data_IF_193861321638
#
_entry.id   IF_193861321638
#
_cell.length_a   1.000
_cell.length_b   1.000
_cell.length_c   1.000
_cell.angle_alpha   90.00
_cell.angle_beta   90.00
_cell.angle_gamma   90.00
#
_symmetry.space_group_name_H-M   'P 1'
#
loop_
_entity.id
_entity.type
_entity.pdbx_description
1 polymer ?
#
# COMPACT_ATOMS: atom_id res chain seq x y z
N UNK A 1 8.21 -47.77 -42.55
CA UNK A 1 7.40 -46.25 -43.05
C UNK A 1 7.65 -45.91 -41.46
N UNK A 2 7.98 -44.05 -41.24
CA UNK A 2 8.36 -43.45 -40.12
C UNK A 2 7.11 -42.17 -40.49
N UNK A 3 6.70 -42.37 -39.19
CA UNK A 3 5.31 -41.60 -39.30
C UNK A 3 6.04 -39.73 -38.47
N UNK A 4 6.49 -39.42 -39.39
CA UNK A 4 6.99 -36.99 -38.62
C UNK A 4 5.67 -36.91 -37.99
N UNK A 5 6.23 -36.78 -36.27
CA UNK A 5 5.30 -35.87 -35.40
C UNK A 5 4.92 -34.43 -35.91
N UNK A 6 4.40 -34.09 -36.53
CA UNK A 6 3.94 -32.66 -36.91
C UNK A 6 4.15 -31.93 -35.32
N UNK A 7 5.23 -31.48 -34.93
CA UNK A 7 4.77 -30.18 -33.79
C UNK A 7 3.83 -28.73 -34.40
N UNK A 8 3.05 -28.39 -33.51
CA UNK A 8 2.28 -27.55 -33.25
C UNK A 8 2.69 -26.31 -33.29
N UNK A 9 3.41 -25.45 -34.04
CA UNK A 9 4.03 -24.30 -33.28
C UNK A 9 2.65 -23.05 -33.30
N UNK A 10 1.72 -23.32 -32.07
CA UNK A 10 0.97 -21.94 -31.86
C UNK A 10 0.59 -22.14 -30.08
N UNK A 11 1.89 -22.10 -29.18
CA UNK A 11 1.38 -21.49 -27.59
C UNK A 11 1.59 -20.12 -27.51
N UNK A 12 0.78 -19.06 -28.46
CA UNK A 12 0.82 -17.72 -28.85
C UNK A 12 1.08 -17.74 -26.78
N UNK A 13 1.78 -16.86 -26.22
CA UNK A 13 2.01 -16.18 -25.21
C UNK A 13 0.85 -14.94 -25.05
N UNK A 14 -0.39 -15.53 -24.60
CA UNK A 14 -1.20 -15.35 -24.20
C UNK A 14 -1.11 -13.86 -22.65
N UNK A 15 -0.09 -12.53 -22.81
CA UNK A 15 0.02 -11.80 -22.14
C UNK A 15 -1.50 -11.72 -20.98
N UNK A 16 -1.44 -11.68 -20.09
CA UNK A 16 -3.14 -11.67 -19.43
C UNK A 16 -3.17 -9.85 -19.41
N UNK A 17 -4.60 -9.52 -19.70
CA UNK A 17 -5.11 -8.25 -20.07
C UNK A 17 -4.20 -7.49 -19.12
N UNK A 18 -3.92 -6.01 -19.09
CA UNK A 18 -3.50 -4.61 -18.27
C UNK A 18 -4.92 -4.93 -17.36
N UNK A 19 -4.84 -5.37 -16.23
CA UNK A 19 -6.24 -5.09 -15.24
C UNK A 19 -5.93 -3.69 -15.13
N UNK A 20 -5.34 -2.82 -14.64
CA UNK A 20 -5.16 -1.93 -13.81
C UNK A 20 -5.13 -2.11 -12.45
N UNK A 21 -4.60 -1.49 -11.58
CA UNK A 21 -4.22 -1.62 -10.26
C UNK A 21 -5.69 -2.16 -9.61
N UNK A 22 -6.10 -3.25 -9.12
CA UNK A 22 -7.61 -3.73 -9.05
C UNK A 22 -7.37 -3.52 -6.71
N UNK A 23 -7.89 -2.51 -6.41
CA UNK A 23 -7.59 -2.29 -4.73
C UNK A 23 -8.68 -4.22 -4.29
N UNK A 24 -8.02 -5.29 -3.91
CA UNK A 24 -8.83 -6.10 -3.39
C UNK A 24 -9.85 -5.70 -2.26
N UNK A 25 -9.68 -5.23 -1.19
CA UNK A 25 -10.44 -4.72 -0.40
C UNK A 25 -11.99 -4.14 -1.04
N UNK A 26 -12.16 -3.30 -2.36
CA UNK A 26 -12.71 -2.32 -2.43
C UNK A 26 -13.14 -1.15 -1.87
N UNK A 27 -14.14 -0.43 -1.98
CA UNK A 27 -13.99 0.63 -1.49
C UNK A 27 -15.96 0.81 -0.61
N UNK A 28 -16.16 0.20 -0.24
CA UNK A 28 -17.36 -0.27 0.69
C UNK A 28 -17.66 0.43 1.51
N UNK A 29 -18.51 0.78 1.95
CA UNK A 29 -18.64 2.14 3.27
C UNK A 29 -17.95 1.23 4.65
N UNK A 30 -18.12 0.41 4.52
CA UNK A 30 -17.24 -0.93 5.56
C UNK A 30 -15.92 -0.66 5.59
N UNK A 31 -15.47 -0.67 4.32
CA UNK A 31 -14.05 -0.71 3.71
C UNK A 31 -13.92 0.48 4.75
N UNK A 32 -14.31 1.37 4.16
CA UNK A 32 -13.39 2.79 4.33
C UNK A 32 -14.25 3.22 5.78
N UNK A 33 -15.05 2.70 6.72
CA UNK A 33 -14.52 2.72 8.15
C UNK A 33 -13.69 2.21 8.73
N UNK A 34 -13.14 1.07 8.56
CA UNK A 34 -12.39 0.36 8.93
C UNK A 34 -10.71 1.02 8.56
N UNK A 35 -10.87 2.06 7.14
CA UNK A 35 -9.17 2.66 7.09
C UNK A 35 -9.90 3.77 7.77
N UNK A 36 -10.68 4.55 7.98
CA UNK A 36 -10.64 5.90 8.68
C UNK A 36 -10.44 5.76 9.81
N UNK A 37 -10.33 4.46 10.84
CA UNK A 37 -10.08 4.15 12.14
C UNK A 37 -8.85 3.82 12.76
N UNK A 38 -7.99 3.98 11.53
CA UNK A 38 -6.83 3.88 11.67
C UNK A 38 -5.85 4.87 12.10
N UNK A 39 -5.02 5.06 12.85
CA UNK A 39 -4.17 5.99 13.30
C UNK A 39 -2.89 5.86 13.37
N UNK A 40 -1.68 6.77 13.28
CA UNK A 40 -0.48 7.09 13.52
C UNK A 40 -0.18 6.36 15.05
N UNK A 41 -0.25 6.35 15.69
CA UNK A 41 -0.34 5.85 16.56
C UNK A 41 -0.20 4.32 17.25
N UNK A 42 -0.83 3.86 16.25
CA UNK A 42 -1.38 2.35 16.17
C UNK A 42 -0.51 1.67 14.94
N UNK A 43 -0.68 2.32 13.87
CA UNK A 43 -0.08 1.40 12.80
C UNK A 43 1.34 1.96 11.94
N UNK A 44 1.56 3.31 12.62
CA UNK A 44 2.98 3.70 12.68
C UNK A 44 4.28 3.81 13.67
N UNK A 45 3.28 3.51 14.98
CA UNK A 45 3.90 2.98 16.06
C UNK A 45 5.50 3.04 16.25
N UNK A 46 5.66 1.83 15.18
CA UNK A 46 7.22 1.74 15.12
C UNK A 46 8.16 2.88 14.32
N UNK A 47 7.85 3.46 13.90
CA UNK A 47 8.30 4.95 12.79
C UNK A 47 8.40 5.69 13.65
N UNK A 48 7.49 5.89 14.69
CA UNK A 48 7.15 7.27 15.37
C UNK A 48 8.81 7.84 15.95
N UNK A 49 9.11 7.02 16.96
CA UNK A 49 10.32 7.06 17.72
C UNK A 49 11.38 8.02 16.49
N UNK A 50 11.51 7.40 15.52
CA UNK A 50 12.80 8.09 14.67
C UNK A 50 12.38 9.19 13.69
N UNK A 51 11.08 9.37 13.70
CA UNK A 51 11.07 10.90 12.92
C UNK A 51 11.05 12.09 14.15
N UNK A 52 11.68 13.02 13.07
CA UNK A 52 11.89 14.21 14.09
C UNK A 52 11.02 15.35 12.99
N UNK A 53 10.93 16.71 13.94
CA UNK A 53 10.65 17.95 13.14
C UNK A 53 11.07 18.50 12.48
N UNK A 54 10.22 18.85 11.25
CA UNK A 54 10.71 19.41 10.06
C UNK A 54 11.35 18.39 9.06
N UNK A 55 10.76 17.51 9.23
CA UNK A 55 11.19 16.21 8.05
C UNK A 55 10.28 16.27 7.37
N UNK A 56 10.63 15.85 6.09
CA UNK A 56 9.44 15.82 4.60
C UNK A 56 9.38 14.17 4.72
N UNK A 57 7.93 13.93 4.96
CA UNK A 57 7.30 12.32 4.94
C UNK A 57 6.21 12.32 3.68
N UNK A 58 6.85 11.42 3.28
CA UNK A 58 5.90 10.68 2.01
C UNK A 58 5.12 8.92 2.95
N UNK A 59 3.77 9.25 2.15
CA UNK A 59 2.77 8.68 2.90
C UNK A 59 2.48 7.56 1.62
N UNK A 60 2.83 6.43 1.13
CA UNK A 60 2.32 5.46 -0.13
C UNK A 60 1.46 4.70 0.16
N UNK A 61 0.02 4.84 -0.91
CA UNK A 61 -1.62 4.61 0.08
C UNK A 61 -1.82 5.24 0.61
N UNK A 62 -1.78 6.49 0.79
CA UNK A 62 -2.15 6.92 2.27
C UNK A 62 -3.59 6.48 2.68
N UNK A 63 -4.74 6.33 1.04
CA UNK A 63 -5.96 5.97 1.26
C UNK A 63 -7.17 7.33 2.44
N UNK A 64 -7.87 7.44 3.17
CA UNK A 64 -8.04 8.61 3.53
C UNK A 64 -7.49 9.37 4.29
N UNK A 65 -6.06 9.58 4.31
CA UNK A 65 -5.53 10.75 5.53
C UNK A 65 -5.09 10.24 6.75
N UNK A 66 -6.03 8.74 7.14
CA UNK A 66 -6.16 9.10 8.81
C UNK A 66 -4.78 8.54 9.58
N UNK A 67 -4.07 8.09 8.98
CA UNK A 67 -2.42 7.86 9.49
C UNK A 67 -1.78 8.80 9.03
N UNK A 68 -2.45 9.30 7.96
CA UNK A 68 -1.15 10.48 7.11
C UNK A 68 -1.34 11.63 8.11
N UNK A 69 -1.87 11.99 8.10
CA UNK A 69 -2.78 13.82 9.51
C UNK A 69 -2.17 13.45 11.08
N UNK A 70 -1.78 11.92 11.35
CA UNK A 70 -0.89 11.90 12.42
C UNK A 70 0.48 12.21 12.16
N UNK A 71 0.59 11.57 11.40
CA UNK A 71 2.57 11.61 10.70
C UNK A 71 3.01 13.05 10.72
N UNK A 72 2.05 13.76 10.03
CA UNK A 72 1.87 15.38 9.33
C UNK A 72 2.35 16.15 10.99
N UNK A 73 1.62 15.85 11.74
CA UNK A 73 1.32 16.47 13.61
C UNK A 73 2.91 16.02 13.62
N UNK A 74 3.63 15.03 13.27
CA UNK A 74 4.74 14.32 14.13
C UNK A 74 5.55 15.06 13.81
N UNK A 75 6.11 15.27 12.67
CA UNK A 75 6.81 15.81 11.34
C UNK A 75 7.18 17.42 11.73
N UNK A 76 5.95 18.01 11.71
CA UNK A 76 5.14 19.41 11.93
C UNK A 76 7.11 20.66 12.84
N UNK A 77 7.36 21.25 11.92
CA UNK A 77 6.89 21.94 10.85
C UNK A 77 6.89 21.79 9.50
N UNK A 78 7.98 20.35 9.64
CA UNK A 78 8.13 19.51 8.27
C UNK A 78 6.77 19.50 7.86
N UNK A 79 6.72 18.67 6.71
CA UNK A 79 5.76 18.52 5.81
C UNK A 79 5.11 16.94 5.10
N UNK A 80 3.85 16.41 5.04
CA UNK A 80 3.52 15.32 4.86
C UNK A 80 2.91 15.32 3.57
N UNK A 81 3.28 14.24 2.69
CA UNK A 81 2.98 14.14 1.33
C UNK A 81 1.94 12.87 1.04
N UNK A 82 0.73 12.55 0.91
CA UNK A 82 -0.05 11.71 1.07
C UNK A 82 -0.08 11.35 -0.55
N UNK A 83 -0.19 10.14 -1.22
CA UNK A 83 -0.32 9.38 -2.44
C UNK A 83 -1.40 8.27 -2.18
N UNK A 84 -2.26 8.31 -2.89
CA UNK A 84 -3.10 7.28 -3.43
C UNK A 84 -3.14 7.12 -4.93
N UNK A 85 -3.81 5.99 -5.33
CA UNK A 85 -4.35 5.90 -7.15
C UNK A 85 -5.41 6.29 -7.15
N UNK A 86 -6.56 5.83 -5.92
CA UNK A 86 -7.80 6.51 -5.94
C UNK A 86 -8.16 7.85 -5.43
N UNK A 87 -8.77 8.74 -6.23
CA UNK A 87 -9.05 10.44 -6.33
C UNK A 87 -10.26 10.16 -4.94
N UNK A 88 -10.83 9.27 -5.09
CA UNK A 88 -11.96 9.10 -3.67
C UNK A 88 -11.70 8.95 -2.29
N UNK A 89 -10.28 8.24 -2.76
CA UNK A 89 -9.72 8.19 -1.14
C UNK A 89 -8.94 9.50 -0.47
N UNK A 90 -8.43 10.82 -1.46
CA UNK A 90 -7.64 11.71 -1.41
C UNK A 90 -8.51 12.79 -1.14
N UNK A 91 -9.97 13.16 -1.27
CA UNK A 91 -10.60 13.71 -1.07
C UNK A 91 -11.65 13.56 0.49
N UNK A 92 -11.31 12.24 1.02
CA UNK A 92 -11.85 12.11 2.09
C UNK A 92 -10.77 12.28 2.89
N UNK A 93 -9.57 12.06 2.26
CA UNK A 93 -8.03 12.52 3.01
C UNK A 93 -8.27 13.85 3.32
N UNK A 94 -8.34 14.78 2.39
CA UNK A 94 -8.49 16.27 2.71
C UNK A 94 -9.74 16.78 3.13
N UNK A 95 -10.88 16.20 3.40
CA UNK A 95 -11.70 16.49 4.17
C UNK A 95 -11.13 16.36 5.82
N UNK A 96 -10.62 15.11 6.29
CA UNK A 96 -10.21 14.77 7.40
C UNK A 96 -8.78 15.59 7.89
N UNK A 97 -7.90 16.31 7.61
CA UNK A 97 -6.87 16.94 7.35
C UNK A 97 -7.89 18.52 7.39
N UNK A 98 -8.59 18.73 7.13
CA UNK A 98 -9.60 19.81 7.31
C UNK A 98 -10.14 19.68 8.47
N UNK A 99 -10.94 18.75 9.07
CA UNK A 99 -11.67 18.34 10.58
C UNK A 99 -10.63 18.43 11.18
N UNK A 100 -9.21 18.24 11.26
CA UNK A 100 -8.17 18.05 12.52
C UNK A 100 -7.26 19.35 12.36
N UNK A 101 -7.46 20.11 11.06
CA UNK A 101 -6.99 21.58 11.34
C UNK A 101 -5.68 21.50 11.37
N UNK A 102 -4.97 20.23 10.57
CA UNK A 102 -3.86 20.15 9.76
C UNK A 102 -3.52 20.64 8.88
N UNK A 103 -2.39 21.52 8.33
CA UNK A 103 -1.99 22.10 7.22
C UNK A 103 -0.53 21.87 6.47
N UNK A 104 -0.08 20.99 7.42
CA UNK A 104 1.58 20.97 6.80
C UNK A 104 1.05 19.13 6.16
N UNK A 105 -0.02 18.93 5.53
CA UNK A 105 -0.33 17.71 4.58
C UNK A 105 -0.92 18.22 3.37
N UNK A 106 -0.54 17.80 2.20
CA UNK A 106 -0.89 17.59 1.48
C UNK A 106 -0.97 15.81 0.27
N UNK A 107 -2.10 16.02 -0.28
CA UNK A 107 -2.41 14.56 -0.87
C UNK A 107 -2.86 14.66 -2.72
N UNK A 108 -2.11 13.74 -2.77
CA UNK A 108 -2.07 13.82 -4.81
C UNK A 108 -2.37 12.52 -4.98
N UNK A 109 -3.04 12.13 -6.58
CA UNK A 109 -3.04 11.09 -6.97
C UNK A 109 -1.45 10.54 -7.39
N UNK A 110 -0.63 9.28 -7.53
CA UNK A 110 -0.10 8.64 -7.52
C UNK A 110 0.43 7.04 -7.10
N UNK A 111 1.07 6.67 -8.11
CA UNK A 111 1.03 5.56 -8.31
C UNK A 111 2.78 5.17 -7.57
N UNK A 112 2.78 4.04 -6.45
CA UNK A 112 3.89 3.86 -5.43
C UNK A 112 5.04 3.30 -6.80
N UNK A 113 4.82 2.85 -7.73
CA UNK A 113 5.77 2.32 -8.62
C UNK A 113 6.00 3.55 -9.93
N UNK A 114 5.59 4.58 -9.77
CA UNK A 114 5.93 5.58 -10.60
C UNK A 114 5.79 6.85 -9.94
N UNK A 115 6.95 6.82 -8.81
CA UNK A 115 6.48 8.18 -7.92
C UNK A 115 6.73 9.98 -8.61
N UNK A 116 5.64 10.97 -8.95
CA UNK A 116 5.94 11.60 -9.30
C UNK A 116 7.11 12.86 -8.68
N UNK A 117 7.95 12.27 -7.63
CA UNK A 117 9.04 13.26 -7.11
C UNK A 117 10.36 12.46 -7.74
N UNK A 118 10.81 13.95 -7.13
CA UNK A 118 12.71 13.83 -7.64
C UNK A 118 13.28 12.73 -6.67
N UNK A 119 14.59 12.63 -7.45
CA UNK A 119 15.35 11.62 -6.13
C UNK A 119 15.57 12.42 -4.81
N UNK A 120 16.00 11.50 -3.95
CA UNK A 120 16.46 12.52 -2.64
C UNK A 120 15.54 13.34 -2.04
N UNK A 121 13.96 13.30 -2.08
CA UNK A 121 13.17 14.60 -1.91
C UNK A 121 12.45 14.37 -0.73
N UNK A 122 12.11 12.92 0.26
CA UNK A 122 11.99 12.65 1.26
C UNK A 122 13.01 12.58 2.60
N UNK A 123 12.88 12.60 3.61
CA UNK A 123 13.91 12.09 4.90
C UNK A 123 12.87 10.74 5.05
N UNK A 124 11.55 10.19 4.90
CA UNK A 124 10.85 9.35 5.50
C UNK A 124 9.81 8.92 4.59
N UNK A 125 10.12 7.74 4.74
CA UNK A 125 8.39 6.95 3.61
C UNK A 125 8.26 6.34 4.12
N UNK A 126 7.21 5.93 4.73
CA UNK A 126 6.01 5.01 4.80
C UNK A 126 5.09 4.49 3.99
N UNK A 127 4.27 3.24 4.31
CA UNK A 127 3.41 2.62 3.85
C UNK A 127 2.72 1.89 4.92
N UNK A 128 1.58 1.61 4.41
CA UNK A 128 0.71 0.22 5.21
C UNK A 128 -0.59 -0.23 4.74
N UNK A 129 -0.10 -1.28 4.50
CA UNK A 129 -0.80 -2.26 3.58
C UNK A 129 -1.12 -2.53 2.10
N UNK A 130 -0.18 -1.93 1.57
CA UNK A 130 0.41 -1.16 -0.11
C UNK A 130 0.84 -2.62 -0.54
N UNK A 131 1.98 -3.10 0.32
CA UNK A 131 3.11 -3.91 -1.01
C UNK A 131 2.53 -5.23 -0.96
N UNK A 132 1.43 -5.78 -0.07
CA UNK A 132 0.69 -6.80 -0.34
C UNK A 132 -0.31 -6.47 -1.56
N UNK A 133 -0.42 -5.51 -2.18
CA UNK A 133 -1.35 -5.52 -3.51
C UNK A 133 -0.18 -5.91 -4.60
N UNK A 134 0.92 -6.32 -4.88
CA UNK A 134 1.92 -6.58 -5.71
C UNK A 134 2.13 -7.84 -5.12
N UNK A 135 2.26 -8.73 -6.60
CA UNK A 135 2.98 -9.86 -6.03
C UNK A 135 4.64 -9.51 -6.20
N UNK A 136 5.28 -8.74 -6.66
CA UNK A 136 6.86 -8.28 -6.91
C UNK A 136 6.67 -6.66 -6.39
N UNK A 137 7.31 -6.62 -5.23
CA UNK A 137 7.33 -5.59 -4.62
C UNK A 137 8.45 -4.48 -5.19
N UNK A 138 9.28 -5.25 -6.28
CA UNK A 138 10.74 -4.54 -5.90
C UNK A 138 10.36 -3.13 -7.15
N UNK A 139 9.61 -3.08 -7.95
CA UNK A 139 9.65 -1.95 -8.35
C UNK A 139 9.01 -0.25 -7.56
N UNK A 140 7.94 -1.21 -6.74
CA UNK A 140 7.38 0.11 -5.80
C UNK A 140 8.56 0.65 -4.49
N UNK A 141 9.58 -0.78 -4.30
CA UNK A 141 10.52 -0.13 -3.27
C UNK A 141 11.99 0.00 -4.07
N UNK A 142 12.18 0.18 -5.28
CA UNK A 142 12.97 1.02 -6.43
C UNK A 142 12.61 2.25 -6.27
N UNK A 143 11.52 2.57 -6.58
CA UNK A 143 11.19 3.97 -6.50
C UNK A 143 11.51 4.50 -5.00
N UNK A 144 10.62 3.89 -3.95
CA UNK A 144 10.67 4.54 -2.51
C UNK A 144 12.35 4.50 -2.23
N UNK A 145 13.14 3.74 -3.05
CA UNK A 145 14.56 4.03 -2.77
C UNK A 145 15.20 5.22 -3.00
N UNK A 146 14.78 5.41 -4.31
CA UNK A 146 15.25 6.72 -5.21
C UNK A 146 14.72 7.91 -4.90
N UNK A 147 13.31 8.49 -4.19
CA UNK A 147 12.74 9.43 -3.76
C UNK A 147 13.41 9.66 -2.26
N UNK A 148 13.87 9.05 -1.68
CA UNK A 148 14.27 8.68 -0.26
C UNK A 148 15.82 9.34 -0.52
N UNK A 149 16.24 10.05 0.64
CA UNK A 149 17.32 11.14 0.94
C UNK A 149 17.92 9.29 1.13
N UNK A 150 19.59 9.89 1.30
CA UNK A 150 20.92 9.38 1.66
C UNK A 150 20.05 8.83 3.11
N UNK A 151 20.60 7.91 4.01
CA UNK A 151 20.22 8.21 5.22
C UNK A 151 18.76 8.59 5.71
N UNK A 152 17.55 8.40 4.74
CA UNK A 152 16.84 8.31 5.14
C UNK A 152 15.91 7.16 5.84
N UNK A 153 15.13 7.36 6.55
CA UNK A 153 13.90 6.48 7.14
C UNK A 153 12.89 5.51 6.07
N UNK A 154 12.88 4.18 6.31
CA UNK A 154 11.69 4.02 5.62
C UNK A 154 10.89 3.08 6.26
N UNK A 155 9.21 3.24 6.39
CA UNK A 155 8.71 1.88 7.24
C UNK A 155 7.33 1.40 6.89
N UNK A 156 7.85 0.01 6.48
CA UNK A 156 6.16 -0.93 6.04
C UNK A 156 5.71 -1.05 6.96
N UNK A 157 4.03 -1.41 6.68
CA UNK A 157 3.74 -2.58 7.66
C UNK A 157 2.49 -3.34 7.15
N UNK A 158 3.17 -4.84 6.40
CA UNK A 158 2.49 -5.69 5.59
C UNK A 158 1.31 -6.49 6.79
N UNK A 159 0.58 -7.55 6.15
CA UNK A 159 -0.11 -8.27 7.16
C UNK A 159 0.64 -9.75 7.26
N UNK A 160 0.11 -10.48 7.88
CA UNK A 160 0.90 -12.03 7.17
C UNK A 160 -0.82 -12.68 7.62
N UNK A 161 -1.82 -12.59 6.64
CA UNK A 161 -2.98 -13.26 6.62
C UNK A 161 -3.41 -14.59 6.49
N UNK A 162 -1.68 -15.25 6.71
CA UNK A 162 -1.47 -16.96 6.57
C UNK A 162 -1.84 -17.38 8.49
N UNK A 163 -1.23 -16.60 8.96
CA UNK A 163 -1.36 -16.27 10.47
C UNK A 163 -2.33 -15.82 11.11
N UNK A 164 -3.25 -16.14 10.47
CA UNK A 164 -4.66 -15.71 11.23
C UNK A 164 -5.44 -17.12 11.14
N UNK A 165 -5.80 -17.26 12.61
CA UNK A 165 -5.98 -18.60 13.37
C UNK A 165 -8.07 -18.43 12.89
N UNK A 166 -8.85 -19.00 12.30
CA UNK A 166 -10.03 -19.14 12.57
C UNK A 166 -10.26 -20.11 13.64
N UNK A 167 -11.09 -20.50 14.87
CA UNK A 167 -11.58 -21.60 15.45
C UNK A 167 -13.36 -21.46 15.38
N UNK A 168 -13.59 -22.81 15.09
CA UNK A 168 -12.95 -24.23 14.42
C UNK A 168 -12.39 -24.13 13.12
N UNK A 169 -11.02 -24.48 12.62
CA UNK A 169 -10.70 -24.82 11.44
C UNK A 169 -12.18 -25.13 10.38
N UNK A 170 -11.94 -24.82 9.31
CA UNK A 170 -12.99 -24.83 8.46
C UNK A 170 -14.58 -23.75 8.35
N UNK A 171 -14.42 -22.80 9.50
CA UNK A 171 -15.57 -22.36 9.94
C UNK A 171 -15.71 -21.29 8.68
N UNK A 172 -16.77 -20.77 8.49
CA UNK A 172 -16.90 -19.44 7.53
C UNK A 172 -15.62 -18.56 7.81
N UNK A 173 -15.10 -18.15 8.99
CA UNK A 173 -14.49 -17.38 9.18
C UNK A 173 -12.93 -17.73 8.05
N UNK A 174 -12.42 -19.15 8.18
CA UNK A 174 -11.54 -19.99 7.90
C UNK A 174 -11.45 -19.60 6.49
N UNK A 175 -13.03 -20.17 5.49
CA UNK A 175 -13.33 -20.10 3.94
C UNK A 175 -12.90 -18.27 3.36
N UNK A 176 -13.75 -17.16 4.57
CA UNK A 176 -13.76 -15.89 4.25
C UNK A 176 -11.79 -15.55 3.74
N UNK A 177 -11.30 -16.37 4.82
CA UNK A 177 -9.72 -15.69 4.78
C UNK A 177 -9.13 -16.26 3.59
N UNK A 178 -9.51 -17.83 3.59
CA UNK A 178 -8.89 -18.31 1.95
C UNK A 178 -9.53 -18.42 0.87
N UNK A 179 -10.81 -17.30 0.82
CA UNK A 179 -11.49 -16.89 -0.57
C UNK A 179 -10.67 -15.86 -0.75
N UNK A 180 -10.27 -15.25 0.46
CA UNK A 180 -9.31 -13.47 0.13
C UNK A 180 -8.25 -13.67 -0.41
N UNK A 181 -8.02 -14.82 0.33
CA UNK A 181 -6.19 -14.71 -0.36
C UNK A 181 -6.25 -15.46 -1.62
N UNK A 182 -7.47 -15.99 -2.21
CA UNK A 182 -7.42 -16.58 -3.66
C UNK A 182 -7.29 -15.28 -4.52
N UNK A 183 -8.49 -14.53 -3.83
CA UNK A 183 -8.54 -13.05 -4.53
C UNK A 183 -7.93 -12.63 -4.95
N UNK A 184 -6.74 -12.22 -3.81
CA UNK A 184 -6.06 -11.33 -3.67
C UNK A 184 -4.86 -11.45 -5.01
N UNK A 185 -4.51 -12.70 -4.52
CA UNK A 185 -3.50 -13.08 -5.69
C UNK A 185 -3.67 -13.41 -7.43
N UNK A 186 -5.25 -13.45 -7.44
CA UNK A 186 -5.50 -13.31 -9.00
C UNK A 186 -5.73 -11.94 -9.43
N UNK A 187 -5.88 -10.99 -8.50
CA UNK A 187 -5.57 -9.24 -8.47
C UNK A 187 -3.99 -9.40 -8.23
N UNK A 188 -3.04 -10.08 -8.48
CA UNK A 188 -1.65 -10.11 -8.58
C UNK A 188 -0.52 -9.55 -7.29
N UNK A 189 -1.72 -9.46 -6.05
CA UNK A 189 -0.95 -9.51 -4.66
C UNK A 189 -0.97 -10.85 -3.64
N UNK A 190 0.05 -10.26 -2.61
CA UNK A 190 0.78 -11.39 -1.81
C UNK A 190 0.18 -11.26 -0.86
N UNK A 191 -0.93 -12.29 -0.29
CA UNK A 191 -1.68 -11.98 1.44
C UNK A 191 -0.26 -12.39 2.35
N UNK A 192 0.53 -12.77 2.23
CA UNK A 192 1.57 -12.65 3.15
C UNK A 192 2.94 -11.66 2.83
N UNK A 193 2.56 -10.79 2.26
CA UNK A 193 3.97 -10.18 2.08
C UNK A 193 4.52 -9.42 2.90
N UNK A 194 4.57 -9.40 3.94
CA UNK A 194 4.81 -8.87 5.39
C UNK A 194 5.89 -10.70 5.98
N UNK A 195 6.17 -11.19 5.10
CA UNK A 195 7.21 -12.56 5.76
C UNK A 195 8.31 -12.21 4.82
N UNK A 196 7.90 -11.55 3.80
CA UNK A 196 8.97 -11.15 2.45
C UNK A 196 9.98 -10.41 2.73
N UNK A 197 9.02 -8.83 3.98
CA UNK A 197 9.50 -7.90 3.94
C UNK A 197 10.67 -8.20 5.09
#
# INVERSE_FOLDING_TARGET
>A
RGEKLVTNPAESSQTAPDRGHIYTCGYSSASMRIMASRTSEVHAKFLLPYLRPGMRLLDCGCGPGSITVGLANTVAPGEAMGIDIAPVQLDLARAHAAEKAVTNVQFEVGDICDLPFPDSAFDAVFGHTILMQFQDPHPALAEVHRVLKPGGLVGFREPIFSNNLAEPPGSAQDQLWKLFGRVLAYNGGDIDMGRRL
#
